data_IF_362229524021
#
_entry.id   IF_362229524021
#
_cell.length_a   1.000
_cell.length_b   1.000
_cell.length_c   1.000
_cell.angle_alpha   90.00
_cell.angle_beta   90.00
_cell.angle_gamma   90.00
#
_symmetry.space_group_name_H-M   'P 1'
#
loop_
_entity.id
_entity.type
_entity.pdbx_description
1 polymer ?
#
# COMPACT_ATOMS: atom_id res chain seq x y z
N UNK A 1 -13.08 -5.52 3.39
CA UNK A 1 -13.78 -6.78 4.13
C UNK A 1 -13.06 -7.69 3.55
N UNK A 2 -13.01 -8.75 4.34
CA UNK A 2 -12.07 -9.98 3.96
C UNK A 2 -13.02 -11.05 3.63
N UNK A 3 -12.78 -11.62 2.30
CA UNK A 3 -13.55 -12.82 2.11
C UNK A 3 -14.31 -13.89 3.25
N UNK A 4 -13.29 -14.13 3.97
CA UNK A 4 -13.89 -15.22 4.83
C UNK A 4 -14.50 -14.22 6.01
N UNK A 5 -14.77 -13.01 6.02
CA UNK A 5 -15.44 -12.07 7.42
C UNK A 5 -14.20 -11.47 8.17
N UNK A 6 -14.06 -10.34 8.85
CA UNK A 6 -13.66 -9.45 9.02
C UNK A 6 -12.48 -8.39 8.10
N UNK A 7 -11.94 -7.53 8.72
CA UNK A 7 -11.49 -6.27 7.74
C UNK A 7 -10.04 -6.33 7.53
N UNK A 8 -9.43 -5.54 6.70
CA UNK A 8 -8.05 -5.70 6.65
C UNK A 8 -8.18 -3.73 6.83
N UNK A 9 -6.60 -3.78 7.72
CA UNK A 9 -7.02 -2.22 7.90
C UNK A 9 -5.44 -1.59 8.19
N UNK A 10 -5.31 -0.64 7.33
CA UNK A 10 -4.19 0.25 7.48
C UNK A 10 -4.58 1.31 8.42
N UNK A 11 -3.26 1.19 9.51
CA UNK A 11 -3.03 1.93 10.80
C UNK A 11 -1.94 2.48 10.46
N UNK A 12 -1.22 3.73 10.95
CA UNK A 12 -0.08 4.03 11.39
C UNK A 12 1.08 3.46 11.17
N UNK A 13 0.78 2.43 12.43
CA UNK A 13 1.60 1.53 13.03
C UNK A 13 2.12 -0.27 11.81
N UNK A 14 0.61 -0.13 10.98
CA UNK A 14 0.68 -1.59 10.61
C UNK A 14 -0.47 -1.68 9.49
N UNK A 15 -0.53 -2.51 8.03
CA UNK A 15 -1.50 -3.43 7.83
C UNK A 15 -1.78 -4.15 8.79
N UNK A 16 -3.57 -4.30 9.36
CA UNK A 16 -3.69 -5.23 10.54
C UNK A 16 -5.06 -5.94 9.58
N UNK A 17 -4.84 -7.38 10.26
CA UNK A 17 -6.23 -7.75 9.78
C UNK A 17 -7.02 -8.24 11.51
N UNK A 18 -8.52 -7.77 10.89
CA UNK A 18 -9.60 -7.66 12.20
C UNK A 18 -9.99 -8.77 12.08
N UNK A 19 -10.31 -9.47 13.19
CA UNK A 19 -11.47 -10.69 12.68
C UNK A 19 -12.85 -10.20 12.94
N UNK A 20 -14.07 -11.53 12.78
CA UNK A 20 -15.36 -10.90 13.09
C UNK A 20 -15.20 -10.99 14.69
N UNK A 21 -14.81 -11.66 15.61
CA UNK A 21 -14.51 -11.34 17.09
C UNK A 21 -13.59 -9.87 17.45
N UNK A 22 -13.12 -9.28 16.44
CA UNK A 22 -12.86 -7.98 17.03
C UNK A 22 -10.93 -8.08 17.00
N UNK A 23 -10.68 -9.45 17.31
CA UNK A 23 -9.07 -9.59 17.37
C UNK A 23 -8.26 -8.82 16.18
N UNK A 24 -6.95 -8.35 16.95
CA UNK A 24 -6.28 -7.99 15.53
C UNK A 24 -4.43 -9.05 15.31
N UNK A 25 -4.84 -9.45 13.99
CA UNK A 25 -3.67 -9.70 13.68
C UNK A 25 -2.85 -9.25 13.00
N UNK A 26 -1.34 -8.76 13.28
CA UNK A 26 -0.53 -7.83 12.61
C UNK A 26 -0.35 -9.13 11.13
N UNK A 27 -0.14 -8.35 9.87
CA UNK A 27 0.35 -8.96 8.67
C UNK A 27 1.53 -8.18 8.16
N UNK A 28 2.31 -8.94 7.24
CA UNK A 28 3.84 -8.25 6.84
C UNK A 28 3.48 -6.44 6.42
N UNK A 29 4.30 -5.87 6.76
CA UNK A 29 4.30 -4.36 6.57
C UNK A 29 5.88 -3.76 6.03
N UNK A 30 6.46 -2.84 6.06
CA UNK A 30 7.21 -2.20 5.43
C UNK A 30 8.89 -2.93 5.14
N UNK A 31 8.98 -3.42 7.12
CA UNK A 31 10.08 -4.12 7.28
C UNK A 31 10.46 -5.54 5.86
N UNK A 32 9.11 -5.97 5.98
CA UNK A 32 8.76 -7.50 5.33
C UNK A 32 9.15 -7.09 3.99
N UNK A 33 8.22 -6.18 3.45
CA UNK A 33 8.84 -5.78 2.17
C UNK A 33 9.88 -5.51 1.86
N UNK A 34 10.90 -4.33 2.40
CA UNK A 34 12.10 -3.67 2.11
C UNK A 34 13.68 -4.32 2.91
N UNK A 35 13.03 -5.61 3.48
CA UNK A 35 13.93 -6.11 4.01
C UNK A 35 15.03 -5.27 5.50
N UNK A 36 14.58 -4.29 5.69
CA UNK A 36 15.39 -3.60 7.13
C UNK A 36 14.32 -2.58 7.75
N UNK A 37 14.56 -2.13 8.17
CA UNK A 37 14.21 -1.30 9.90
C UNK A 37 14.23 0.13 8.78
N UNK A 38 13.53 0.63 8.52
CA UNK A 38 14.14 2.23 8.02
C UNK A 38 14.32 3.28 8.64
N UNK A 39 15.48 3.84 8.64
CA UNK A 39 16.07 4.85 9.58
C UNK A 39 15.06 6.09 9.90
N UNK A 40 14.24 6.09 9.41
CA UNK A 40 13.50 7.35 9.22
C UNK A 40 12.20 7.33 10.32
N UNK A 41 11.21 7.89 11.40
CA UNK A 41 10.13 7.51 11.37
C UNK A 41 9.09 7.70 10.41
N UNK A 42 8.79 6.65 9.87
CA UNK A 42 7.24 6.11 8.85
C UNK A 42 5.82 6.09 9.32
N UNK A 43 5.14 6.44 8.95
CA UNK A 43 3.74 6.04 8.96
C UNK A 43 3.09 5.57 7.77
N UNK A 44 2.28 4.92 8.17
CA UNK A 44 1.12 4.42 6.51
C UNK A 44 0.56 5.92 6.62
N UNK A 45 -0.22 5.81 5.39
CA UNK A 45 -0.61 6.89 5.37
C UNK A 45 -2.38 6.96 4.42
N UNK A 46 -2.14 6.73 3.65
CA UNK A 46 -3.58 5.92 2.32
C UNK A 46 -3.34 4.90 2.16
N UNK A 47 -4.46 4.22 1.75
CA UNK A 47 -4.70 2.49 1.33
C UNK A 47 -6.04 2.40 0.61
N UNK A 48 -6.28 1.58 -0.64
CA UNK A 48 -7.12 1.11 -1.24
C UNK A 48 -6.76 -0.44 -1.52
N UNK A 49 -7.96 -0.98 -1.53
CA UNK A 49 -7.97 -2.66 -1.84
C UNK A 49 -8.36 -2.13 -3.67
N UNK A 50 -7.38 -2.41 -4.27
CA UNK A 50 -8.38 -3.27 -5.64
C UNK A 50 -9.20 -4.10 -6.12
N UNK A 51 -9.92 -3.66 -7.31
CA UNK A 51 -10.50 -4.55 -7.42
C UNK A 51 -10.90 -5.78 -7.57
N UNK A 52 -9.24 -6.44 -8.00
CA UNK A 52 -8.95 -7.84 -7.45
C UNK A 52 -8.74 -8.26 -5.89
N UNK A 53 -8.78 -7.38 -5.42
CA UNK A 53 -8.33 -7.89 -3.38
C UNK A 53 -7.12 -7.58 -3.64
N UNK A 54 -6.34 -6.66 -3.79
CA UNK A 54 -4.93 -6.62 -3.29
C UNK A 54 -5.12 -4.96 -2.32
N UNK A 55 -4.42 -5.34 -1.20
CA UNK A 55 -4.76 -3.59 -0.58
C UNK A 55 -2.94 -2.85 -1.05
N UNK A 56 -3.05 -1.51 -1.47
CA UNK A 56 -2.69 -1.01 -2.05
C UNK A 56 -1.86 0.25 -0.60
N UNK A 57 -0.83 0.08 -0.37
CA UNK A 57 -0.41 0.92 0.98
C UNK A 57 0.29 2.28 0.80
N UNK A 58 0.28 3.42 0.82
CA UNK A 58 1.10 4.31 0.84
C UNK A 58 1.63 4.98 2.44
N UNK A 59 3.07 5.25 2.38
CA UNK A 59 3.84 5.18 3.09
C UNK A 59 4.17 6.95 3.04
N UNK A 60 4.51 7.37 4.33
CA UNK A 60 5.10 8.77 4.21
C UNK A 60 6.00 9.08 5.84
N UNK A 61 6.89 9.74 5.81
CA UNK A 61 7.55 10.16 7.41
C UNK A 61 6.53 11.46 7.78
N UNK A 62 6.64 11.04 9.18
CA UNK A 62 5.85 12.65 9.93
C UNK A 62 6.25 13.91 9.69
N UNK A 63 7.14 13.99 9.46
CA UNK A 63 7.86 15.46 9.08
C UNK A 63 8.00 15.67 8.06
N UNK A 64 6.98 14.82 6.66
CA UNK A 64 6.71 15.32 5.61
C UNK A 64 8.33 14.96 4.88
N UNK A 65 9.18 14.46 4.88
CA UNK A 65 10.60 14.76 4.37
C UNK A 65 9.92 14.14 2.71
N UNK A 66 11.01 15.29 2.12
CA UNK A 66 11.03 14.68 0.72
C UNK A 66 11.79 13.39 0.32
N UNK A 67 10.87 12.78 -0.53
CA UNK A 67 11.03 11.24 -1.04
C UNK A 67 11.82 10.24 0.02
N UNK A 68 11.24 10.27 1.18
CA UNK A 68 11.36 9.68 2.13
C UNK A 68 9.90 8.10 2.05
N UNK A 69 9.25 8.53 1.36
CA UNK A 69 8.06 7.29 1.28
C UNK A 69 7.94 7.21 -0.03
N UNK A 70 6.91 5.53 0.18
CA UNK A 70 6.89 4.68 -0.80
C UNK A 70 5.53 4.18 -1.11
N UNK A 71 5.11 3.94 -2.37
CA UNK A 71 4.37 2.54 -2.26
C UNK A 71 4.14 1.31 -2.37
N UNK A 72 3.24 0.01 -1.63
CA UNK A 72 3.72 -0.91 -0.92
C UNK A 72 2.16 -2.00 -1.69
N UNK A 73 2.22 -3.07 -2.20
CA UNK A 73 1.19 -4.01 -2.58
C UNK A 73 1.15 -4.82 -1.60
N UNK A 74 0.27 -5.21 -0.39
CA UNK A 74 -0.54 -6.50 -0.24
C UNK A 74 -1.14 -7.65 -0.61
N UNK A 75 -0.61 -8.58 -1.25
CA UNK A 75 -1.31 -9.53 -1.56
C UNK A 75 -2.67 -9.91 -0.93
N UNK A 76 -3.64 -10.58 -1.44
CA UNK A 76 -5.14 -10.83 -0.63
C UNK A 76 -4.53 -11.74 -0.06
N UNK A 77 -5.16 -11.92 1.21
CA UNK A 77 -4.88 -12.95 1.92
C UNK A 77 -3.88 -12.66 2.98
N UNK A 78 -3.19 -11.50 2.84
CA UNK A 78 -2.35 -10.82 3.28
C UNK A 78 -0.76 -11.89 3.74
N UNK A 79 -0.72 -12.67 3.08
CA UNK A 79 0.64 -13.38 3.82
C UNK A 79 2.13 -12.79 2.69
N UNK A 80 2.14 -11.83 1.54
CA UNK A 80 3.02 -11.19 1.09
C UNK A 80 2.97 -10.28 0.61
N UNK A 81 3.82 -9.08 0.76
CA UNK A 81 4.05 -7.79 0.59
C UNK A 81 5.10 -7.24 -0.41
N UNK A 82 4.97 -6.58 -1.25
CA UNK A 82 6.27 -6.11 -1.70
C UNK A 82 6.32 -4.25 -2.04
N UNK A 83 7.06 -3.69 -2.10
CA UNK A 83 7.15 -2.32 -2.78
C UNK A 83 7.16 -2.46 -3.79
N UNK A 84 6.34 -1.46 -3.96
CA UNK A 84 5.79 -1.03 -6.19
C UNK A 84 6.96 -0.14 -6.34
N UNK A 85 7.14 1.27 -6.06
CA UNK A 85 7.93 1.87 -5.88
C UNK A 85 8.18 3.16 -4.59
N UNK A 86 9.61 3.96 -4.23
CA UNK A 86 9.73 4.51 -3.85
C UNK A 86 9.91 6.37 -4.32
N UNK A 87 10.43 7.05 -3.27
CA UNK A 87 11.19 8.49 -3.78
C UNK A 87 9.92 9.19 -3.50
N UNK A 88 8.38 8.84 -2.62
CA UNK A 88 7.56 9.86 -2.68
C UNK A 88 7.63 10.43 -1.12
N UNK A 89 7.22 11.80 -0.92
CA UNK A 89 6.89 12.50 -0.37
C UNK A 89 5.70 12.01 0.35
N UNK A 90 4.34 11.97 0.13
CA UNK A 90 3.47 12.04 0.93
C UNK A 90 2.61 10.95 -0.27
N UNK A 91 2.24 9.96 0.11
CA UNK A 91 1.65 8.57 -0.83
C UNK A 91 -0.06 8.58 -0.38
N UNK A 92 -0.60 9.68 -2.01
CA UNK A 92 -2.19 9.56 -1.35
C UNK A 92 -2.79 9.02 -2.54
N UNK A 93 -4.15 9.30 -2.32
CA UNK A 93 -4.96 9.07 -3.63
C UNK A 93 -4.45 7.84 -4.40
N UNK A 94 -5.21 6.55 -4.13
CA UNK A 94 -5.39 5.36 -5.12
C UNK A 94 -6.34 5.34 -5.18
N UNK A 95 -6.79 5.08 -7.14
CA UNK A 95 -8.07 4.26 -7.47
C UNK A 95 -7.55 3.35 -8.67
N UNK A 96 -8.57 2.98 -9.16
CA UNK A 96 -8.41 2.59 -10.80
C UNK A 96 -9.47 2.75 -11.78
N UNK A 97 -8.95 2.28 -13.09
CA UNK A 97 -10.42 2.54 -14.10
C UNK A 97 -11.08 1.45 -13.75
N UNK A 98 -12.66 1.78 -14.21
CA UNK A 98 -13.68 0.60 -14.48
C UNK A 98 -13.16 -0.80 -14.75
N UNK A 99 -12.30 -0.71 -15.74
CA UNK A 99 -11.48 -2.02 -16.75
C UNK A 99 -11.21 -2.47 -15.93
N UNK A 100 -10.04 -1.98 -14.88
CA UNK A 100 -8.96 -2.65 -14.33
C UNK A 100 -8.03 -2.19 -15.26
N UNK A 101 -7.67 -1.36 -16.22
CA UNK A 101 -6.64 -1.10 -17.27
C UNK A 101 -5.61 -0.29 -16.95
N UNK A 102 -5.97 0.69 -15.80
CA UNK A 102 -5.07 1.72 -15.08
C UNK A 102 -5.11 2.36 -13.86
N UNK A 103 -4.53 2.63 -13.21
CA UNK A 103 -4.36 3.11 -11.41
C UNK A 103 -4.02 4.33 -11.68
N UNK A 104 -4.71 5.29 -10.64
CA UNK A 104 -4.56 6.37 -10.46
C UNK A 104 -3.89 6.75 -9.12
N UNK A 105 -2.81 7.64 -8.77
CA UNK A 105 -2.20 7.77 -7.70
C UNK A 105 -1.55 8.90 -7.50
N UNK A 106 -1.12 9.48 -6.48
CA UNK A 106 -0.97 11.11 -6.10
C UNK A 106 0.19 11.00 -4.89
N UNK A 107 1.00 11.38 -5.67
CA UNK A 107 1.94 12.18 -4.39
C UNK A 107 1.52 13.89 -4.30
N UNK A 108 1.25 13.77 -3.11
CA UNK A 108 0.60 15.45 -2.88
C UNK A 108 1.28 16.76 -3.05
N UNK A 109 2.96 16.55 -2.50
CA UNK A 109 3.39 17.77 -2.70
C UNK A 109 3.50 18.24 -4.65
N UNK A 110 3.35 16.82 -5.63
CA UNK A 110 4.02 16.88 -6.75
C UNK A 110 2.53 17.79 -7.31
N UNK A 111 1.31 18.26 -6.85
CA UNK A 111 0.04 18.20 -7.38
C UNK A 111 -0.26 18.06 -8.60
N UNK A 112 0.21 16.39 -8.94
CA UNK A 112 -0.57 15.77 -9.96
C UNK A 112 -1.10 14.56 -9.66
N UNK A 113 -1.98 14.31 -10.47
CA UNK A 113 -2.26 12.89 -10.87
C UNK A 113 -1.43 11.70 -11.78
N UNK A 114 -1.06 10.63 -11.13
CA UNK A 114 0.17 9.83 -12.03
C UNK A 114 -0.99 8.80 -12.34
N UNK A 115 -0.53 8.27 -13.64
CA UNK A 115 -1.74 7.19 -14.16
C UNK A 115 -0.21 5.94 -14.56
N UNK A 116 -0.94 4.77 -14.23
CA UNK A 116 0.17 3.82 -14.51
C UNK A 116 -0.75 2.49 -14.62
N UNK A 117 -0.37 1.66 -15.88
CA UNK A 117 -0.58 0.37 -16.53
C UNK A 117 -0.78 -0.87 -15.56
N UNK A 118 -1.88 -1.42 -15.09
CA UNK A 118 -2.08 -2.14 -14.11
C UNK A 118 -1.16 -3.43 -14.51
N UNK A 119 -1.18 -3.77 -15.32
CA UNK A 119 -0.49 -5.04 -16.48
C UNK A 119 1.20 -5.05 -16.01
N UNK A 120 1.38 -3.86 -16.40
CA UNK A 120 3.41 -3.34 -16.31
C UNK A 120 3.22 -3.90 -14.14
N UNK A 121 2.71 -3.43 -13.50
CA UNK A 121 2.29 -3.22 -12.23
C UNK A 121 2.19 -4.90 -11.71
N UNK A 122 1.86 -5.65 -12.15
CA UNK A 122 1.33 -7.49 -11.85
C UNK A 122 2.84 -7.61 -12.69
N UNK A 123 3.56 -7.32 -13.65
CA UNK A 123 4.35 -8.23 -14.50
C UNK A 123 5.74 -8.58 -13.59
N UNK A 124 6.13 -7.63 -12.28
CA UNK A 124 6.46 -7.81 -11.19
C UNK A 124 6.46 -9.33 -10.60
N UNK A 125 5.47 -9.97 -10.77
CA UNK A 125 4.79 -11.26 -10.29
C UNK A 125 5.84 -12.77 -10.62
N UNK A 126 5.92 -12.52 -12.32
CA UNK A 126 6.64 -13.55 -12.93
C UNK A 126 7.75 -13.88 -13.61
N UNK A 127 9.00 -13.31 -12.74
CA UNK A 127 10.55 -13.63 -13.02
C UNK A 127 10.51 -13.76 -11.74
#
# INVERSE_FOLDING_TARGET
PLAEGGELLGTAHGPHVRDLSGNFRKVPGRVEADGYLAKKNLRWNDAKVAPWGDLFLGSMTYDFETNAGALYQLQKGGAHIRRLFGDVTISNGIDWTVDCTAMFYVDTPLRRVDTFDVRSINYYERS
#
